data_IF_967817766514
#
_entry.id   IF_967817766514
#
_cell.length_a   1.000
_cell.length_b   1.000
_cell.length_c   1.000
_cell.angle_alpha   90.00
_cell.angle_beta   90.00
_cell.angle_gamma   90.00
#
_symmetry.space_group_name_H-M   'P 1'
#
loop_
_entity.id
_entity.type
_entity.pdbx_description
1 polymer ?
#
# COMPACT_ATOMS: atom_id res chain seq x y z
N UNK A 1 6.56 -1.98 -14.34
CA UNK A 1 7.29 -1.99 -12.97
C UNK A 1 6.46 -1.78 -11.73
N UNK A 2 6.71 -2.18 -10.37
CA UNK A 2 6.10 -2.26 -9.35
C UNK A 2 5.41 -0.85 -9.17
N UNK A 3 6.16 0.11 -8.87
CA UNK A 3 5.39 1.37 -8.75
C UNK A 3 4.02 1.87 -9.64
N UNK A 4 4.25 1.15 -10.67
CA UNK A 4 3.57 1.22 -12.44
C UNK A 4 1.71 0.62 -12.12
N UNK A 5 2.11 -1.09 -11.92
CA UNK A 5 1.47 -1.82 -11.34
C UNK A 5 0.58 -1.35 -10.08
N UNK A 6 0.93 -0.91 -9.44
CA UNK A 6 0.56 -0.34 -7.66
C UNK A 6 -0.61 0.83 -8.40
N UNK A 7 -0.05 1.97 -9.10
CA UNK A 7 -0.51 3.07 -9.61
C UNK A 7 -1.51 2.88 -10.37
N UNK A 8 -1.38 2.09 -11.26
CA UNK A 8 -2.55 1.41 -12.72
C UNK A 8 -3.77 0.89 -11.39
N UNK A 9 -3.45 -0.23 -10.66
CA UNK A 9 -4.78 -0.42 -9.67
C UNK A 9 -5.26 0.68 -8.67
N UNK A 10 -4.91 1.65 -8.20
CA UNK A 10 -5.03 2.50 -7.34
C UNK A 10 -5.84 3.39 -8.36
N UNK A 11 -5.78 3.82 -9.38
CA UNK A 11 -6.30 4.69 -10.58
C UNK A 11 -8.12 4.11 -10.82
N UNK A 12 -7.45 2.78 -11.53
CA UNK A 12 -8.65 1.75 -11.60
C UNK A 12 -9.58 1.68 -10.34
N UNK A 13 -9.38 1.06 -8.81
CA UNK A 13 -9.70 1.70 -7.82
C UNK A 13 -10.76 2.82 -6.94
N UNK A 14 -10.16 3.76 -8.06
CA UNK A 14 -10.48 5.06 -8.00
C UNK A 14 -11.59 5.77 -8.81
N UNK A 15 -11.23 5.05 -9.85
CA UNK A 15 -12.51 5.62 -11.41
C UNK A 15 -13.56 4.67 -10.83
N UNK A 16 -13.82 3.84 -10.16
CA UNK A 16 -14.56 1.87 -10.08
C UNK A 16 -15.43 2.90 -8.80
N UNK A 17 -14.76 3.48 -7.35
CA UNK A 17 -15.30 4.15 -5.93
C UNK A 17 -15.27 5.47 -6.15
N UNK A 18 -14.85 5.73 -7.29
CA UNK A 18 -15.09 7.59 -6.80
C UNK A 18 -14.23 8.09 -5.40
N UNK A 19 -13.77 6.75 -4.97
CA UNK A 19 -12.26 7.34 -3.59
C UNK A 19 -11.32 6.61 -3.84
N UNK A 20 -10.57 7.14 -2.55
CA UNK A 20 -9.61 6.21 -2.49
C UNK A 20 -9.68 4.90 -1.66
N UNK A 21 -8.34 4.21 -1.71
CA UNK A 21 -8.82 2.93 -0.69
C UNK A 21 -8.27 3.69 0.70
N UNK A 22 -9.05 3.36 1.92
CA UNK A 22 -8.15 3.62 3.26
C UNK A 22 -6.95 2.78 3.21
N UNK A 23 -7.22 1.35 3.34
CA UNK A 23 -5.78 0.52 3.55
C UNK A 23 -5.61 -0.49 2.38
N UNK A 24 -4.31 -0.23 2.04
CA UNK A 24 -3.43 -0.89 1.34
C UNK A 24 -2.14 -2.23 1.56
N UNK A 25 -3.02 -3.67 1.45
CA UNK A 25 -2.29 -4.72 2.01
C UNK A 25 -1.04 -4.90 1.07
N UNK A 26 -0.26 -4.90 1.71
CA UNK A 26 1.16 -5.21 0.72
C UNK A 26 1.82 -6.68 1.21
N UNK A 27 2.38 -7.75 0.21
CA UNK A 27 3.25 -8.95 1.04
C UNK A 27 4.63 -8.18 1.62
N UNK A 28 5.33 -8.40 2.84
CA UNK A 28 6.51 -7.72 2.73
C UNK A 28 7.92 -7.46 1.56
N UNK A 29 7.83 -9.05 0.54
CA UNK A 29 8.59 -8.91 -0.06
C UNK A 29 8.36 -7.76 -1.33
N UNK A 30 7.01 -7.39 -1.68
CA UNK A 30 6.62 -6.61 -2.90
C UNK A 30 6.97 -5.08 -1.88
N UNK A 31 6.47 -5.05 -0.75
CA UNK A 31 6.72 -3.26 0.15
C UNK A 31 8.06 -3.51 0.06
N UNK A 32 9.51 -3.95 -0.03
CA UNK A 32 10.74 -3.90 0.20
C UNK A 32 11.02 -3.00 -1.29
N UNK A 33 10.64 -4.36 -2.51
CA UNK A 33 10.76 -3.76 -4.18
C UNK A 33 10.29 -2.54 -4.31
N UNK A 34 8.62 -2.15 -3.69
CA UNK A 34 8.43 -0.68 -4.43
C UNK A 34 9.49 0.24 -3.45
N UNK A 35 9.37 0.18 -2.43
CA UNK A 35 10.55 1.09 -1.59
C UNK A 35 11.93 1.45 -2.59
N UNK A 36 12.67 0.20 -2.79
CA UNK A 36 13.96 0.12 -3.53
C UNK A 36 13.16 0.87 -5.17
N UNK A 37 12.28 0.67 -5.48
CA UNK A 37 12.13 1.44 -7.01
C UNK A 37 11.72 2.93 -6.76
N UNK A 38 11.20 3.48 -4.96
CA UNK A 38 10.92 4.55 -5.20
C UNK A 38 12.37 5.38 -4.68
N UNK A 39 13.56 4.63 -4.79
CA UNK A 39 14.97 5.25 -4.68
C UNK A 39 14.90 5.44 -2.64
N UNK A 40 14.09 4.48 -1.89
CA UNK A 40 14.13 5.02 -0.65
C UNK A 40 15.89 4.24 -0.56
N UNK A 41 16.73 5.18 0.61
CA UNK A 41 17.88 4.09 0.97
C UNK A 41 17.55 2.93 2.23
N UNK A 42 18.53 2.15 1.90
CA UNK A 42 18.08 0.96 2.49
C UNK A 42 18.00 0.86 4.39
N UNK A 43 18.44 2.11 5.10
CA UNK A 43 18.21 2.74 6.16
C UNK A 43 16.77 2.62 6.57
N UNK A 44 16.07 3.20 5.74
CA UNK A 44 15.03 3.83 5.65
C UNK A 44 13.90 2.72 5.44
N UNK A 45 14.07 2.24 4.50
CA UNK A 45 13.42 0.67 3.97
C UNK A 45 13.33 -0.42 5.30
N UNK A 46 14.85 -0.19 5.97
CA UNK A 46 14.64 -1.40 7.29
C UNK A 46 13.71 -0.41 8.40
N UNK A 47 13.75 0.41 8.33
CA UNK A 47 12.58 1.05 9.63
C UNK A 47 11.53 1.20 9.21
N UNK A 48 10.53 0.66 7.88
CA UNK A 48 9.60 1.59 7.30
C UNK A 48 8.95 -0.34 7.57
N UNK A 49 9.60 -1.46 6.47
CA UNK A 49 9.97 -2.62 7.28
C UNK A 49 9.29 -3.30 9.13
N UNK A 50 9.78 -2.42 9.59
CA UNK A 50 9.69 -2.76 11.00
C UNK A 50 8.57 -1.59 11.74
N UNK A 51 7.70 -1.05 11.39
CA UNK A 51 6.77 0.00 11.74
C UNK A 51 5.29 -1.09 11.29
N UNK A 52 4.34 -1.16 12.13
CA UNK A 52 3.48 -1.59 12.30
C UNK A 52 2.56 -0.41 11.44
N UNK A 53 2.49 0.69 11.78
CA UNK A 53 1.05 1.98 10.65
C UNK A 53 2.26 2.77 10.08
N UNK A 54 1.89 2.15 8.57
CA UNK A 54 2.76 2.75 7.37
C UNK A 54 1.48 3.79 7.00
N UNK A 55 2.01 4.86 6.04
CA UNK A 55 1.14 5.52 5.43
C UNK A 55 2.28 5.89 3.92
N UNK A 56 1.61 5.29 2.57
CA UNK A 56 1.96 5.54 1.30
C UNK A 56 1.09 6.30 0.60
N UNK A 57 1.33 7.08 0.03
CA UNK A 57 0.41 8.66 -0.73
C UNK A 57 -0.90 8.83 -0.20
N UNK A 58 -0.42 8.63 1.53
CA UNK A 58 -1.86 9.06 1.96
C UNK A 58 -2.89 8.03 2.30
N UNK A 59 -2.62 6.74 1.66
CA UNK A 59 -3.34 5.89 2.26
C UNK A 59 -2.42 4.74 3.37
N UNK A 60 -2.85 4.20 4.21
CA UNK A 60 -2.93 3.41 5.07
C UNK A 60 -1.87 2.15 4.31
N UNK A 61 -0.58 1.53 5.14
CA UNK A 61 -0.42 0.55 4.86
C UNK A 61 -0.02 -1.11 5.52
N UNK A 62 -1.12 -2.18 5.43
CA UNK A 62 -0.27 -3.24 6.10
C UNK A 62 0.13 -4.18 5.60
N UNK A 63 1.04 -4.27 6.13
CA UNK A 63 2.38 -5.56 5.61
C UNK A 63 2.03 -6.92 6.07
N UNK A 64 1.39 -7.62 5.30
CA UNK A 64 0.96 -8.77 5.53
C UNK A 64 1.52 -10.18 4.65
N UNK A 65 1.98 -11.17 5.32
CA UNK A 65 2.39 -12.29 4.59
C UNK A 65 1.26 -13.21 3.77
N UNK A 66 0.44 -12.52 4.45
CA UNK A 66 -1.14 -13.87 3.52
C UNK A 66 -1.72 -13.55 2.11
N UNK A 67 -1.11 -12.66 1.63
CA UNK A 67 -1.31 -12.33 -0.15
C UNK A 67 0.22 -11.89 -0.82
N UNK A 68 -0.42 -12.48 -1.78
CA UNK A 68 0.41 -12.44 -3.19
C UNK A 68 1.23 -11.55 -3.33
N UNK A 69 0.84 -9.83 -3.63
CA UNK A 69 1.23 -8.74 -3.88
C UNK A 69 0.83 -7.48 -3.00
N UNK A 70 -0.39 -7.46 -3.83
CA UNK A 70 -1.37 -6.32 -2.81
C UNK A 70 -2.52 -6.40 -2.99
N UNK A 71 -3.00 -5.94 -2.21
CA UNK A 71 -4.81 -5.48 -2.09
C UNK A 71 -5.25 -4.63 -1.41
N UNK A 72 -6.28 -3.74 -1.94
CA UNK A 72 -6.59 -2.44 -1.84
C UNK A 72 -8.24 -2.95 -1.60
N UNK A 73 -8.19 -2.07 0.32
CA UNK A 73 -9.44 -3.03 0.97
C UNK A 73 -9.49 -0.94 1.26
N UNK A 74 -11.10 -1.09 1.07
CA UNK A 74 -12.36 0.23 1.78
C UNK A 74 -12.17 -0.02 3.01
N UNK A 75 -11.78 0.55 3.89
CA UNK A 75 -12.20 0.05 5.34
C UNK A 75 -13.50 0.55 5.78
N UNK A 76 -14.66 -0.45 6.07
CA UNK A 76 -15.93 0.51 6.23
C UNK A 76 -16.17 0.84 7.59
N UNK A 77 -15.55 1.49 8.07
CA UNK A 77 -15.76 2.10 9.65
C UNK A 77 -15.36 3.66 9.05
N UNK A 78 -16.68 3.96 8.00
CA UNK A 78 -17.31 5.49 8.46
C UNK A 78 -18.01 5.70 7.15
N UNK A 79 -19.32 4.55 7.94
CA UNK A 79 -20.73 4.50 7.01
C UNK A 79 -21.70 4.84 8.18
N UNK A 80 -21.18 5.71 9.14
CA UNK A 80 -22.15 5.77 10.63
C UNK A 80 -21.79 6.55 11.54
N UNK A 81 -22.11 7.68 10.56
CA UNK A 81 -22.24 8.99 11.92
C UNK A 81 -23.04 10.19 11.34
#
# INVERSE_FOLDING_TARGET
>A
MVCEELLGELIKYQMRQKENPDVLRVNPDYYKMLLEQLAYPEWLIKRKMNRVNQTLLGINIEITGKIKKFELQKNKKLAES
#
